data_IF_686154984543
#
_entry.id   IF_686154984543
#
_cell.length_a   1.000
_cell.length_b   1.000
_cell.length_c   1.000
_cell.angle_alpha   90.00
_cell.angle_beta   90.00
_cell.angle_gamma   90.00
#
_symmetry.space_group_name_H-M   'P 1'
#
loop_
_entity.id
_entity.type
_entity.pdbx_description
1 polymer ?
#
# COMPACT_ATOMS: atom_id res chain seq x y z
N UNK A 1 -7.74 1.32 20.24
CA UNK A 1 -9.13 1.39 21.31
C UNK A 1 -9.60 -0.23 21.58
N UNK A 2 -10.50 -0.18 22.89
CA UNK A 2 -11.15 -1.65 23.10
C UNK A 2 -12.26 -1.61 22.97
N UNK A 3 -13.24 -1.85 22.22
CA UNK A 3 -14.70 -1.58 22.44
C UNK A 3 -15.18 -3.30 22.89
N UNK A 4 -15.92 -3.16 24.21
CA UNK A 4 -16.99 -4.07 24.40
C UNK A 4 -18.49 -3.88 23.88
N UNK A 5 -18.90 -5.55 23.83
CA UNK A 5 -20.35 -5.41 23.32
C UNK A 5 -20.52 -6.11 24.71
N UNK A 6 -21.26 -6.07 25.37
CA UNK A 6 -22.30 -7.06 26.43
C UNK A 6 -22.64 -7.77 25.84
N UNK A 7 -22.02 -9.37 25.32
CA UNK A 7 -22.76 -10.30 24.57
C UNK A 7 -22.73 -11.36 26.29
N UNK A 8 -23.99 -12.02 26.36
CA UNK A 8 -24.32 -13.09 27.86
C UNK A 8 -23.77 -14.05 27.37
N UNK A 9 -23.29 -14.53 28.65
CA UNK A 9 -22.19 -15.38 28.96
C UNK A 9 -22.21 -16.62 27.80
N UNK A 10 -20.57 -16.01 27.41
CA UNK A 10 -19.86 -16.56 26.00
C UNK A 10 -19.26 -15.87 25.77
N UNK A 11 -18.07 -16.00 25.79
CA UNK A 11 -16.78 -14.70 25.42
C UNK A 11 -17.00 -13.30 25.36
N UNK A 12 -16.91 -12.79 26.49
CA UNK A 12 -15.99 -11.25 26.09
C UNK A 12 -14.65 -11.54 25.43
N UNK A 13 -14.90 -11.22 24.30
CA UNK A 13 -13.61 -11.77 23.17
C UNK A 13 -13.27 -10.17 23.15
N UNK A 14 -12.64 -9.40 24.06
CA UNK A 14 -11.94 -8.33 23.66
C UNK A 14 -11.37 -7.83 21.94
N UNK A 15 -12.31 -7.25 21.25
CA UNK A 15 -11.52 -6.96 20.08
C UNK A 15 -10.72 -5.96 19.92
N UNK A 16 -9.58 -6.08 19.31
CA UNK A 16 -8.25 -5.06 18.92
C UNK A 16 -9.25 -4.01 17.33
N UNK A 17 -9.66 -3.18 17.96
CA UNK A 17 -10.34 -1.99 17.16
C UNK A 17 -9.04 -1.10 16.47
N UNK A 18 -8.81 -1.55 15.58
CA UNK A 18 -7.76 -0.59 14.32
C UNK A 18 -8.07 0.74 14.74
N UNK A 19 -7.07 1.68 14.76
CA UNK A 19 -7.38 3.38 14.27
C UNK A 19 -6.24 3.29 13.81
N UNK A 20 -6.71 4.20 12.35
CA UNK A 20 -6.33 5.13 11.71
C UNK A 20 -4.86 6.13 12.57
N UNK A 21 -4.04 5.93 12.08
CA UNK A 21 -2.42 6.94 12.82
C UNK A 21 -2.15 7.89 11.47
N UNK A 22 -2.56 9.22 12.23
CA UNK A 22 -2.00 10.15 11.43
C UNK A 22 -0.54 10.90 12.19
N UNK A 23 0.09 10.06 13.54
CA UNK A 23 0.70 10.36 14.03
C UNK A 23 1.68 9.41 13.89
N UNK A 24 3.16 9.80 14.18
CA UNK A 24 4.28 8.95 14.41
C UNK A 24 4.20 7.76 15.26
N UNK A 25 4.85 6.78 15.38
CA UNK A 25 4.70 5.81 16.59
C UNK A 25 5.55 6.16 18.20
N UNK A 26 6.45 7.04 17.28
CA UNK A 26 7.09 7.71 18.92
C UNK A 26 6.80 7.53 20.12
N UNK A 27 5.57 7.47 19.91
CA UNK A 27 4.45 7.73 21.41
C UNK A 27 4.30 9.37 21.96
N UNK A 28 4.71 10.41 21.56
CA UNK A 28 4.45 11.56 21.95
C UNK A 28 3.60 11.98 21.05
N UNK A 29 2.95 11.39 20.22
CA UNK A 29 1.56 12.15 19.12
C UNK A 29 2.31 13.12 18.14
N UNK A 30 3.77 13.42 18.08
CA UNK A 30 4.03 14.03 16.88
C UNK A 30 3.16 13.56 15.27
N UNK A 31 3.21 14.42 14.53
CA UNK A 31 2.53 13.87 12.97
C UNK A 31 3.46 13.03 12.49
N UNK A 32 2.79 12.71 11.85
CA UNK A 32 3.08 11.32 11.37
C UNK A 32 3.83 12.34 9.88
N UNK A 33 5.01 12.08 9.24
CA UNK A 33 5.33 12.57 7.95
C UNK A 33 5.35 11.53 7.04
N UNK A 34 4.46 11.71 5.65
CA UNK A 34 4.52 11.23 4.77
C UNK A 34 5.71 10.57 3.92
N UNK A 35 6.38 9.65 3.62
CA UNK A 35 6.91 9.24 2.63
C UNK A 35 7.13 8.99 1.48
N UNK A 36 8.31 8.52 0.60
CA UNK A 36 7.82 7.65 -0.79
C UNK A 36 8.77 6.28 -0.20
N UNK A 37 7.76 5.40 -0.27
CA UNK A 37 7.91 3.96 -0.02
C UNK A 37 8.60 3.18 -1.49
N UNK A 38 8.25 3.52 -2.35
CA UNK A 38 8.31 2.93 -3.64
C UNK A 38 8.68 3.97 -4.55
N UNK A 39 9.63 3.93 -5.61
CA UNK A 39 9.75 4.74 -6.79
C UNK A 39 10.72 3.94 -7.74
N UNK A 40 9.63 3.05 -8.69
CA UNK A 40 10.35 2.56 -9.81
C UNK A 40 11.66 3.32 -10.88
N UNK A 41 10.92 4.51 -10.67
CA UNK A 41 12.04 5.57 -11.63
C UNK A 41 13.83 5.54 -10.83
N UNK A 42 13.87 5.10 -9.71
CA UNK A 42 15.38 5.11 -9.33
C UNK A 42 15.27 3.58 -8.29
N UNK A 43 16.57 3.96 -7.25
CA UNK A 43 15.99 2.46 -6.10
C UNK A 43 15.65 2.07 -5.36
N UNK A 44 14.79 3.43 -4.92
CA UNK A 44 13.69 3.01 -3.84
C UNK A 44 12.65 2.55 -3.79
N UNK A 45 12.76 1.60 -2.62
CA UNK A 45 11.71 0.42 -2.54
C UNK A 45 11.84 -1.15 -3.45
N UNK A 46 13.27 -0.84 -3.77
CA UNK A 46 13.77 -2.21 -4.53
C UNK A 46 13.92 -2.59 -5.60
N UNK A 47 13.01 -2.21 -6.32
CA UNK A 47 12.77 -1.81 -7.93
C UNK A 47 12.95 -1.16 -8.90
N UNK A 48 13.31 -1.16 -9.89
CA UNK A 48 13.94 0.03 -10.90
C UNK A 48 13.56 -0.52 -11.89
N UNK A 49 12.88 0.56 -12.78
CA UNK A 49 13.11 0.69 -14.37
C UNK A 49 11.52 0.09 -14.63
N UNK A 50 11.28 0.78 -15.79
CA UNK A 50 9.99 0.53 -16.38
C UNK A 50 9.71 -1.07 -16.34
N UNK A 51 8.09 -1.25 -15.89
CA UNK A 51 7.95 -2.66 -15.84
C UNK A 51 6.53 -2.62 -16.76
N UNK A 52 6.53 -3.94 -17.09
CA UNK A 52 5.53 -4.66 -17.89
C UNK A 52 4.25 -5.38 -16.94
N UNK A 53 3.70 -5.91 -17.47
CA UNK A 53 2.58 -6.84 -16.80
C UNK A 53 3.32 -7.84 -15.71
N UNK A 54 2.97 -7.62 -14.66
CA UNK A 54 3.71 -8.75 -13.48
C UNK A 54 3.22 -8.16 -11.83
N UNK A 55 3.46 -8.71 -11.12
CA UNK A 55 3.51 -8.74 -9.69
C UNK A 55 5.23 -8.42 -9.11
N UNK A 56 4.39 -7.26 -8.25
CA UNK A 56 5.58 -6.69 -7.75
C UNK A 56 5.21 -6.20 -5.98
N UNK A 57 6.25 -6.93 -4.99
CA UNK A 57 5.04 -7.05 -3.44
C UNK A 57 6.95 -6.67 -2.73
N UNK A 58 6.19 -5.36 -1.83
CA UNK A 58 7.05 -5.05 -0.42
C UNK A 58 6.79 -5.03 0.48
N UNK A 59 8.18 -5.19 1.16
CA UNK A 59 7.95 -4.66 2.77
C UNK A 59 7.36 -3.33 2.92
N UNK A 60 6.33 -3.04 3.64
CA UNK A 60 6.01 -1.91 4.66
C UNK A 60 5.99 -1.47 5.84
N UNK A 61 5.51 -2.57 6.90
CA UNK A 61 5.39 -2.33 7.86
C UNK A 61 7.35 -2.44 8.42
N UNK A 62 7.66 -2.25 9.48
CA UNK A 62 9.06 -1.56 10.30
C UNK A 62 9.88 -1.24 8.79
N UNK A 63 9.10 -0.44 8.33
CA UNK A 63 9.64 0.82 7.39
C UNK A 63 9.65 2.16 7.48
N UNK A 64 10.91 3.25 7.16
CA UNK A 64 10.67 4.31 7.25
C UNK A 64 11.56 4.79 8.37
N UNK A 65 11.83 5.93 8.90
CA UNK A 65 12.81 6.31 9.98
C UNK A 65 12.27 7.65 10.80
N UNK A 66 12.52 7.76 11.56
CA UNK A 66 11.53 8.87 12.86
C UNK A 66 10.30 8.96 12.39
N UNK A 67 9.86 10.00 11.97
CA UNK A 67 8.27 10.50 12.19
C UNK A 67 7.85 9.81 10.91
N UNK A 68 8.16 8.89 9.81
CA UNK A 68 7.57 8.63 8.78
C UNK A 68 8.12 6.83 9.11
N UNK A 69 8.39 6.47 10.18
CA UNK A 69 8.58 4.43 10.40
C UNK A 69 6.99 4.26 11.09
N UNK A 70 7.07 3.16 9.80
CA UNK A 70 5.41 2.53 10.62
C UNK A 70 5.83 1.23 11.21
N UNK A 71 5.35 1.22 12.12
CA UNK A 71 5.07 0.30 12.86
C UNK A 71 5.75 -1.42 12.36
N UNK A 72 6.17 -2.20 13.26
CA UNK A 72 5.86 -3.65 12.33
C UNK A 72 4.86 -4.56 13.21
N UNK A 73 3.69 -3.87 13.80
CA UNK A 73 2.37 -4.59 13.90
C UNK A 73 1.54 -3.69 13.30
N UNK A 74 1.98 -2.58 12.79
CA UNK A 74 0.88 -2.07 11.98
C UNK A 74 0.41 -2.97 10.49
N UNK A 75 -1.24 -2.83 10.74
CA UNK A 75 -2.17 -3.88 9.98
C UNK A 75 -2.66 -3.39 8.55
N UNK A 76 -2.32 -1.76 8.58
CA UNK A 76 -2.81 -1.60 7.10
C UNK A 76 -2.17 0.02 6.91
N UNK A 77 -2.47 0.30 5.73
CA UNK A 77 -1.63 1.20 5.12
C UNK A 77 -2.56 2.34 4.63
N UNK A 78 -2.39 3.96 4.13
CA UNK A 78 -2.89 5.17 3.53
C UNK A 78 -1.80 5.54 2.70
N UNK A 79 -2.37 6.13 1.31
CA UNK A 79 -1.36 6.51 0.93
C UNK A 79 -1.61 7.05 -1.05
N UNK A 80 -1.13 7.16 -1.69
CA UNK A 80 -1.31 6.95 -3.09
C UNK A 80 -0.47 6.74 -3.55
N UNK A 81 -1.18 6.16 -5.06
CA UNK A 81 -0.50 5.39 -6.18
C UNK A 81 -0.29 6.11 -7.54
N UNK A 82 0.39 5.98 -7.80
CA UNK A 82 1.24 7.19 -8.99
C UNK A 82 1.32 6.49 -10.21
N UNK A 83 1.07 6.43 -10.85
CA UNK A 83 1.50 5.57 -12.11
C UNK A 83 2.08 6.71 -13.22
N UNK A 84 3.27 6.61 -14.11
CA UNK A 84 3.81 7.63 -14.87
C UNK A 84 4.70 6.89 -15.80
N UNK A 85 5.14 7.73 -16.48
CA UNK A 85 6.41 7.49 -18.15
C UNK A 85 5.49 5.92 -18.83
N UNK A 86 4.00 5.77 -18.57
CA UNK A 86 3.36 4.47 -19.38
C UNK A 86 3.68 4.90 -20.79
N UNK A 87 3.86 3.73 -21.80
CA UNK A 87 3.74 3.37 -23.04
C UNK A 87 2.44 2.75 -23.95
N UNK A 88 1.61 2.61 -23.09
CA UNK A 88 0.69 2.13 -23.47
C UNK A 88 -0.91 2.69 -22.22
N UNK A 89 -1.77 1.63 -22.52
CA UNK A 89 -3.18 1.74 -22.02
C UNK A 89 -2.89 0.41 -20.84
N UNK A 90 -3.75 0.50 -19.36
CA UNK A 90 -3.59 -0.34 -18.32
C UNK A 90 -3.90 0.16 -17.14
N UNK A 91 -3.47 -0.28 -16.31
CA UNK A 91 -4.12 -0.44 -14.52
C UNK A 91 -3.36 -0.99 -13.88
N UNK A 92 -3.12 -0.30 -12.48
CA UNK A 92 -2.50 -0.80 -11.41
C UNK A 92 -3.23 -1.49 -10.27
N UNK A 93 -3.40 -2.51 -9.51
CA UNK A 93 -3.92 -2.79 -8.64
C UNK A 93 -3.05 -2.85 -7.25
N UNK A 94 -3.56 -2.75 -6.24
CA UNK A 94 -2.38 -2.56 -4.93
C UNK A 94 -3.20 -3.99 -3.91
N UNK A 95 -2.85 -4.95 -3.71
CA UNK A 95 -3.48 -5.80 -3.05
C UNK A 95 -2.63 -5.71 -1.21
N UNK A 96 -2.63 -6.28 -0.11
CA UNK A 96 -2.29 -7.30 0.79
C UNK A 96 -1.59 -8.22 0.28
N UNK A 97 -0.56 -8.44 0.67
CA UNK A 97 0.50 -9.49 -0.16
C UNK A 97 0.05 -10.65 0.96
N UNK A 98 0.32 -11.84 -0.67
CA UNK A 98 -0.36 -13.41 0.11
C UNK A 98 -1.99 -13.53 -0.09
N UNK A 99 -2.69 -12.44 -0.82
CA UNK A 99 -4.22 -12.32 -0.61
C UNK A 99 -4.03 -12.89 -2.52
N UNK A 100 -4.32 -14.05 -2.77
CA UNK A 100 -4.29 -14.21 -4.38
C UNK A 100 -4.87 -13.00 -5.32
N UNK A 101 -4.49 -12.63 -6.16
CA UNK A 101 -4.89 -11.75 -7.06
C UNK A 101 -5.36 -12.77 -8.32
N UNK A 102 -7.04 -12.39 -7.79
CA UNK A 102 -7.87 -13.47 -8.85
C UNK A 102 -7.65 -12.21 -10.34
N UNK A 103 -7.57 -12.69 -11.14
CA UNK A 103 -7.69 -11.73 -12.40
C UNK A 103 -8.64 -10.84 -12.64
N UNK A 104 -9.77 -11.24 -12.11
CA UNK A 104 -10.84 -10.10 -12.09
C UNK A 104 -10.93 -9.21 -10.75
N UNK A 105 -9.77 -8.71 -9.83
CA UNK A 105 -9.72 -7.86 -8.73
C UNK A 105 -9.83 -6.88 -9.21
N UNK A 106 -10.39 -5.74 -8.46
CA UNK A 106 -10.57 -3.96 -9.44
C UNK A 106 -9.31 -3.23 -9.48
N UNK A 107 -9.15 -1.83 -10.98
CA UNK A 107 -7.92 -1.75 -10.46
C UNK A 107 -8.05 -0.62 -9.34
N UNK A 108 -6.85 0.04 -9.04
CA UNK A 108 -6.35 1.18 -8.03
C UNK A 108 -6.52 2.40 -9.11
N UNK A 109 -5.10 2.50 -9.96
CA UNK A 109 -5.60 3.32 -11.08
C UNK A 109 -5.25 3.20 -12.63
N UNK A 110 -6.22 3.36 -13.32
CA UNK A 110 -6.20 3.57 -14.79
C UNK A 110 -5.48 4.50 -15.46
N UNK A 111 -4.49 4.39 -16.42
CA UNK A 111 -4.22 5.24 -17.51
C UNK A 111 -4.29 4.36 -18.76
N UNK A 112 -3.59 5.36 -19.79
CA UNK A 112 -3.37 5.36 -20.84
C UNK A 112 -3.49 6.66 -21.68
N UNK A 113 -3.48 6.43 -23.14
CA UNK A 113 -3.14 7.44 -24.13
C UNK A 113 -3.54 8.91 -24.14
N UNK A 114 -3.27 10.26 -24.00
CA UNK A 114 -3.96 10.97 -24.04
C UNK A 114 -4.31 12.08 -22.37
N UNK A 115 -4.06 10.72 -21.81
CA UNK A 115 -4.62 10.62 -19.84
C UNK A 115 -3.11 12.22 -19.87
N UNK A 116 -2.89 12.28 -18.27
CA UNK A 116 -1.97 13.09 -17.84
C UNK A 116 -0.20 12.40 -17.77
N UNK A 117 0.59 12.76 -17.94
CA UNK A 117 2.03 12.12 -17.82
C UNK A 117 1.79 11.61 -16.64
N UNK A 118 1.24 11.75 -15.97
CA UNK A 118 0.94 11.10 -14.05
C UNK A 118 -0.48 10.68 -13.99
N UNK A 119 -1.06 9.93 -13.61
CA UNK A 119 -2.39 9.62 -12.70
C UNK A 119 -2.19 8.96 -11.42
N UNK A 120 -3.02 9.28 -10.57
CA UNK A 120 -2.78 9.26 -9.42
C UNK A 120 -3.92 8.47 -8.61
N UNK A 121 -4.00 7.62 -7.91
CA UNK A 121 -5.46 7.30 -7.01
C UNK A 121 -5.11 7.07 -5.43
N UNK A 122 -6.06 7.95 -4.72
CA UNK A 122 -5.85 7.14 -3.18
C UNK A 122 -5.60 6.21 -2.74
N UNK A 123 -5.31 5.61 -1.76
CA UNK A 123 -5.59 4.02 -1.57
C UNK A 123 -5.78 3.78 0.32
N UNK A 124 -6.34 2.80 0.70
CA UNK A 124 -6.37 2.16 2.32
C UNK A 124 -6.48 0.49 2.17
N UNK A 125 -5.28 0.03 2.04
CA UNK A 125 -5.35 -1.01 2.03
C UNK A 125 -4.35 -1.96 3.40
N UNK A 126 -4.67 -3.32 3.57
CA UNK A 126 -4.19 -4.30 4.49
C UNK A 126 -2.94 -4.33 4.43
N UNK A 127 -2.31 -4.62 5.29
CA UNK A 127 -1.11 -5.60 4.82
C UNK A 127 -0.89 -7.10 5.03
N UNK A 128 -0.24 -8.10 4.42
CA UNK A 128 -0.17 -8.99 4.83
C UNK A 128 0.31 -9.86 5.66
N UNK A 129 0.16 -10.91 5.77
CA UNK A 129 0.27 -11.65 6.82
C UNK A 129 0.81 -13.14 6.63
N UNK A 130 0.99 -13.48 8.35
CA UNK A 130 1.94 -15.10 8.14
C UNK A 130 3.52 -14.56 7.32
N UNK A 131 3.24 -15.52 6.14
CA UNK A 131 4.80 -15.56 5.32
C UNK A 131 5.07 -14.20 4.63
N UNK A 132 3.63 -13.48 4.53
CA UNK A 132 3.35 -12.01 3.85
C UNK A 132 3.44 -10.68 4.81
N UNK A 133 3.43 -11.57 6.09
CA UNK A 133 3.48 -10.24 7.07
C UNK A 133 4.33 -8.39 6.82
N UNK A 134 3.62 -7.78 7.02
CA UNK A 134 3.37 -6.69 6.54
C UNK A 134 4.08 -5.87 5.09
N UNK A 135 3.86 -6.97 4.33
CA UNK A 135 3.51 -6.42 2.73
C UNK A 135 2.69 -5.78 2.26
N UNK A 136 2.73 -5.73 1.22
CA UNK A 136 1.83 -5.62 -0.02
C UNK A 136 2.11 -5.76 -1.42
N UNK A 137 1.16 -6.17 -2.33
CA UNK A 137 1.37 -6.57 -3.71
C UNK A 137 1.20 -5.51 -4.64
N UNK A 138 1.67 -5.29 -5.56
CA UNK A 138 1.31 -4.19 -6.58
C UNK A 138 1.45 -4.89 -7.95
N UNK A 139 0.07 -4.97 -8.57
CA UNK A 139 -0.07 -5.75 -9.75
C UNK A 139 -0.16 -4.84 -10.53
N UNK A 140 0.97 -5.13 -11.63
CA UNK A 140 0.54 -4.55 -13.67
C UNK A 140 0.07 -4.96 -14.32
N UNK A 141 -0.95 -4.25 -14.86
CA UNK A 141 -1.41 -4.62 -15.84
C UNK A 141 -1.60 -3.49 -17.32
N UNK A 142 -0.71 -4.00 -18.23
CA UNK A 142 -0.19 -3.51 -19.60
C UNK A 142 -0.74 -3.86 -21.01
N UNK A 143 -0.88 -3.66 -21.76
CA UNK A 143 -1.03 -4.05 -23.13
C UNK A 143 0.29 -4.26 -23.45
N UNK A 144 0.58 -5.79 -24.21
CA UNK A 144 1.52 -6.08 -25.08
C UNK A 144 2.39 -5.44 -25.43
N UNK A 145 3.70 -5.71 -24.98
CA UNK A 145 4.55 -4.39 -25.23
C UNK A 145 5.05 -3.03 -24.37
N UNK A 146 4.25 -2.92 -23.68
CA UNK A 146 3.81 -1.68 -23.02
C UNK A 146 4.54 -1.62 -21.82
N UNK A 147 5.32 -0.60 -20.80
CA UNK A 147 5.63 -0.25 -19.69
C UNK A 147 5.65 0.50 -18.91
N UNK A 148 5.43 0.70 -17.85
CA UNK A 148 5.05 2.03 -17.05
C UNK A 148 6.18 2.10 -15.57
N UNK A 149 6.60 3.08 -15.25
CA UNK A 149 6.68 3.38 -13.75
C UNK A 149 5.79 3.90 -13.09
N UNK A 150 6.01 3.83 -11.84
CA UNK A 150 5.19 4.03 -10.77
C UNK A 150 5.69 4.31 -8.87
N UNK A 151 5.05 4.73 -8.50
CA UNK A 151 5.16 5.39 -6.82
C UNK A 151 4.20 4.97 -6.17
N UNK A 152 5.06 4.76 -4.85
CA UNK A 152 4.05 4.52 -3.85
C UNK A 152 4.56 5.36 -2.84
N UNK A 153 3.82 6.15 -2.25
CA UNK A 153 4.11 7.31 -1.45
C UNK A 153 3.08 7.21 0.06
N UNK A 154 3.70 7.03 1.26
CA UNK A 154 2.72 7.10 2.29
C UNK A 154 2.35 7.67 3.03
N UNK A 155 1.17 7.69 3.28
CA UNK A 155 1.08 8.98 4.09
C UNK A 155 0.08 8.94 5.40
N UNK A 156 0.00 7.79 5.83
CA UNK A 156 -0.25 6.78 7.40
C UNK A 156 -0.62 5.56 7.21
N UNK A 157 -0.61 5.01 8.40
CA UNK A 157 -1.04 3.92 8.85
C UNK A 157 -1.99 2.99 9.84
N UNK A 158 -2.03 2.19 10.06
CA UNK A 158 -3.33 1.57 11.11
C UNK A 158 -2.44 0.70 12.19
N UNK A 159 -2.87 0.39 12.99
CA UNK A 159 -2.70 -0.63 13.97
C UNK A 159 -3.97 -0.48 14.80
#
# INVERSE_FOLDING_TARGET
MWLSRNAGSGQAGWKKVSAVRADSDDGTGTAYKPFRAVDTRNTTGGFQGPHGTGNHTFQIANTGTGKQHIPSDANAIFGNLTVTGFTGSGWLTITPAGVAHAGSDPSTVNFGPGMQPAIANSFFIGLGTGASSGKVTVYINVSSGSNINYILDITGYSH
#
